data_IF_560676462749
#
_entry.id   IF_560676462749
#
_cell.length_a   1.000
_cell.length_b   1.000
_cell.length_c   1.000
_cell.angle_alpha   90.00
_cell.angle_beta   90.00
_cell.angle_gamma   90.00
#
_symmetry.space_group_name_H-M   'P 1'
#
loop_
_entity.id
_entity.type
_entity.pdbx_description
1 polymer ?
#
# COMPACT_ATOMS: atom_id res chain seq x y z
N UNK A 1 -17.47 12.85 -6.81
CA UNK A 1 -17.47 12.20 -5.89
C UNK A 1 -15.74 12.02 -5.56
N UNK A 2 -15.71 11.47 -4.11
CA UNK A 2 -14.36 11.93 -3.99
C UNK A 2 -13.53 11.25 -4.54
N UNK A 3 -12.40 10.84 -4.95
CA UNK A 3 -11.56 9.87 -4.71
C UNK A 3 -10.66 9.38 -3.77
N UNK A 4 -10.70 8.38 -3.08
CA UNK A 4 -10.43 7.90 -2.03
C UNK A 4 -8.61 7.62 -2.29
N UNK A 5 -8.20 9.11 -1.75
CA UNK A 5 -6.36 8.42 -2.17
C UNK A 5 -5.56 8.75 -0.51
N UNK A 6 -5.02 7.16 -0.68
CA UNK A 6 -3.81 7.15 0.30
C UNK A 6 -2.75 7.47 0.25
N UNK A 7 -1.68 7.98 1.25
CA UNK A 7 -0.11 7.61 1.23
C UNK A 7 -0.17 6.60 1.03
N UNK A 8 1.01 5.79 0.12
CA UNK A 8 1.31 4.61 0.01
C UNK A 8 1.86 4.03 1.62
N UNK A 9 2.59 4.53 2.79
CA UNK A 9 2.78 3.63 3.46
C UNK A 9 1.62 3.61 4.87
N UNK A 10 0.92 4.41 4.50
CA UNK A 10 -0.81 4.20 5.01
C UNK A 10 -1.05 3.22 4.94
N UNK A 11 -1.07 2.96 3.64
CA UNK A 11 -1.72 2.01 2.93
C UNK A 11 -1.03 0.27 3.01
N UNK A 12 0.18 0.18 3.25
CA UNK A 12 0.71 -0.87 3.02
C UNK A 12 0.67 -1.38 4.88
N UNK A 13 0.67 0.13 5.45
CA UNK A 13 0.29 -0.63 7.27
C UNK A 13 -0.73 -1.33 7.48
N UNK A 14 -2.00 -0.82 6.86
CA UNK A 14 -3.63 -1.08 6.48
C UNK A 14 -3.34 -2.70 6.27
N UNK A 15 -2.61 -2.94 5.45
CA UNK A 15 -2.50 -4.16 4.54
C UNK A 15 -1.99 -5.02 5.90
N UNK A 16 -1.10 -5.04 6.71
CA UNK A 16 -0.04 -5.76 7.58
C UNK A 16 1.05 -6.10 7.27
N UNK A 17 1.44 -4.61 6.14
CA UNK A 17 3.11 -5.32 6.27
C UNK A 17 4.16 -5.16 6.89
N UNK A 18 3.68 -4.00 7.41
CA UNK A 18 4.87 -3.44 9.14
C UNK A 18 4.23 -2.40 9.28
N UNK A 19 4.89 -2.08 10.36
CA UNK A 19 4.27 -0.75 11.25
C UNK A 19 4.33 0.28 9.79
N UNK A 20 3.54 1.74 9.97
CA UNK A 20 3.90 3.17 9.09
C UNK A 20 5.40 3.14 9.12
N UNK A 21 6.12 3.52 9.98
CA UNK A 21 7.22 3.75 10.09
C UNK A 21 8.36 3.02 8.87
N UNK A 22 8.19 1.65 8.75
CA UNK A 22 8.98 0.41 8.81
C UNK A 22 8.51 0.87 7.30
N UNK A 23 7.11 0.95 6.76
CA UNK A 23 6.97 0.65 5.70
C UNK A 23 7.47 2.13 4.64
N UNK A 24 7.76 3.08 5.96
CA UNK A 24 8.44 4.14 4.60
C UNK A 24 9.71 4.45 4.56
N UNK A 25 10.38 3.21 5.50
CA UNK A 25 11.74 2.61 5.06
C UNK A 25 11.90 1.59 3.71
N UNK A 26 10.55 1.16 3.61
CA UNK A 26 10.29 -0.07 2.69
C UNK A 26 10.30 0.70 1.23
N UNK A 27 9.55 1.82 1.34
CA UNK A 27 9.57 2.59 0.26
C UNK A 27 10.55 3.01 -0.30
N UNK A 28 11.24 4.26 0.66
CA UNK A 28 12.92 4.78 0.25
C UNK A 28 13.59 3.58 -0.45
N UNK A 29 14.03 2.28 -0.17
CA UNK A 29 14.56 1.24 -0.14
C UNK A 29 14.33 0.77 -1.29
N UNK A 30 13.29 0.86 -1.94
CA UNK A 30 12.74 0.58 -3.81
C UNK A 30 12.07 -0.74 -3.72
N UNK A 31 11.86 -1.23 -2.24
CA UNK A 31 10.75 -2.70 -2.77
C UNK A 31 9.63 -2.54 -2.29
N UNK A 32 9.04 -1.30 -2.90
CA UNK A 32 7.73 -1.46 -3.12
C UNK A 32 7.49 -0.81 -4.61
N UNK A 33 6.36 -1.54 -5.39
CA UNK A 33 5.92 -1.49 -6.58
C UNK A 33 4.16 -0.78 -6.82
N UNK A 34 4.05 0.34 -7.68
CA UNK A 34 2.68 0.38 -8.03
C UNK A 34 2.73 0.34 -9.10
N UNK A 35 2.02 -0.37 -9.81
CA UNK A 35 1.23 -0.57 -10.94
C UNK A 35 2.68 -1.14 -11.75
N UNK A 36 3.72 -1.80 -11.19
CA UNK A 36 4.69 -2.59 -11.50
C UNK A 36 6.58 -1.28 -11.76
N UNK A 37 5.72 -0.36 -11.19
CA UNK A 37 6.80 0.53 -11.55
C UNK A 37 7.21 1.20 -9.23
N UNK A 38 8.73 1.03 -9.54
CA UNK A 38 9.20 1.01 -8.32
C UNK A 38 8.88 2.59 -7.79
N UNK A 39 8.23 2.50 -6.62
CA UNK A 39 7.90 3.91 -6.09
C UNK A 39 8.96 4.09 -4.67
N UNK A 40 9.93 4.88 -4.67
CA UNK A 40 10.68 5.60 -3.63
C UNK A 40 10.57 6.78 -2.93
N UNK A 41 9.24 7.53 -3.14
CA UNK A 41 8.97 8.75 -2.56
C UNK A 41 8.22 8.56 -1.44
N UNK A 42 8.12 8.97 -0.36
CA UNK A 42 6.94 9.31 0.91
C UNK A 42 6.16 9.35 0.74
N UNK A 43 6.15 10.76 -0.06
CA UNK A 43 5.17 11.77 -0.65
C UNK A 43 3.64 11.00 -1.59
N UNK A 44 4.20 9.74 -2.19
CA UNK A 44 3.26 9.19 -2.90
C UNK A 44 1.87 8.89 -2.74
N UNK A 45 0.82 8.98 -3.22
CA UNK A 45 -0.67 8.81 -2.99
C UNK A 45 -1.09 7.52 -4.16
N UNK A 46 -1.65 6.63 -3.55
CA UNK A 46 -1.99 5.96 -4.53
C UNK A 46 -3.84 6.02 -4.35
N UNK A 47 -4.56 5.10 -5.25
CA UNK A 47 -6.09 4.95 -5.39
C UNK A 47 -6.11 3.57 -4.92
N UNK A 48 -6.68 2.72 -3.82
CA UNK A 48 -6.63 1.54 -3.27
C UNK A 48 -7.87 0.42 -4.19
N UNK A 49 -8.35 1.69 -4.70
CA UNK A 49 -9.95 0.90 -5.65
C UNK A 49 -8.58 0.38 -7.22
N UNK A 50 -7.59 1.17 -7.09
CA UNK A 50 -7.59 0.76 -8.76
C UNK A 50 -6.23 0.71 -8.82
N UNK A 51 -5.13 0.90 -7.63
CA UNK A 51 -3.68 0.69 -7.63
C UNK A 51 -3.61 -0.42 -7.40
N UNK A 52 -2.21 -1.03 -8.26
CA UNK A 52 -1.90 -1.91 -7.86
C UNK A 52 -0.58 -1.90 -6.79
N UNK A 53 -0.64 -2.49 -5.16
CA UNK A 53 0.93 -2.21 -4.62
C UNK A 53 1.46 -3.56 -4.41
N UNK A 54 2.66 -3.44 -5.06
CA UNK A 54 3.56 -5.05 -4.93
C UNK A 54 4.22 -4.58 -3.66
N UNK A 55 4.47 -5.41 -2.67
CA UNK A 55 5.98 -5.35 -1.90
C UNK A 55 6.51 -6.98 -1.82
N UNK A 56 7.61 -6.74 -2.27
CA UNK A 56 8.66 -8.20 -2.38
C UNK A 56 8.09 -8.87 -3.46
N UNK A 57 8.17 -8.60 -4.24
CA UNK A 57 7.09 -9.37 -5.43
C UNK A 57 5.75 -10.00 -4.98
N UNK A 58 4.90 -9.86 -4.42
CA UNK A 58 3.24 -10.25 -3.78
C UNK A 58 2.60 -8.92 -3.86
N UNK A 59 1.95 -8.76 -4.82
CA UNK A 59 0.51 -8.16 -4.39
C UNK A 59 -0.01 -8.04 -3.24
N UNK A 60 0.14 -6.95 -2.62
CA UNK A 60 -0.79 -6.49 -1.17
C UNK A 60 -1.77 -5.87 -1.32
N UNK A 61 -3.15 -6.26 -0.61
CA UNK A 61 -4.53 -5.46 -0.62
C UNK A 61 -4.64 -5.75 0.90
N UNK A 62 -6.03 -4.84 1.20
CA UNK A 62 -6.07 -4.65 2.60
C UNK A 62 -7.05 -5.92 2.42
N UNK A 63 -6.78 -6.85 3.97
CA UNK A 63 -7.72 -7.91 4.06
C UNK A 63 -8.95 -7.59 4.81
N UNK A 64 -10.24 -7.51 4.35
CA UNK A 64 -11.37 -6.98 5.14
C UNK A 64 -11.82 -8.18 5.66
N UNK A 65 -11.65 -8.47 6.78
CA UNK A 65 -12.37 -9.78 7.07
C UNK A 65 -13.82 -9.84 7.34
N UNK A 66 -13.68 -9.71 7.36
CA UNK A 66 -15.18 -9.37 7.82
C UNK A 66 -16.22 -9.96 7.41
N UNK A 67 -16.66 -10.10 8.33
CA UNK A 67 -17.12 -10.24 8.08
C UNK A 67 -17.66 -10.86 8.35
N UNK A 68 -18.51 -10.98 8.61
CA UNK A 68 -19.44 -11.08 8.18
C UNK A 68 -19.82 -11.60 8.47
N UNK A 69 -20.43 -11.86 8.51
CA UNK A 69 -20.81 -12.20 8.29
C UNK A 69 -21.30 -12.47 8.66
N UNK A 70 -21.50 -12.88 8.87
CA UNK A 70 -22.29 -13.50 8.62
C UNK A 70 -22.26 -13.98 8.68
#
# INVERSE_FOLDING_TARGET
MKQMEERLQKYMAQCGVASRRKCEELILDGKVKVNGIIVNELGTKINPEIDIVEFNNQIIKIEEKNYILC
#
